data_IF_326217028186
#
_entry.id   IF_326217028186
#
_cell.length_a   1.000
_cell.length_b   1.000
_cell.length_c   1.000
_cell.angle_alpha   90.00
_cell.angle_beta   90.00
_cell.angle_gamma   90.00
#
_symmetry.space_group_name_H-M   'P 1'
#
loop_
_entity.id
_entity.type
_entity.pdbx_description
1 polymer ?
#
# COMPACT_ATOMS: atom_id res chain seq x y z
N UNK A 1 -6.70 -3.39 7.07
CA UNK A 1 -7.02 -2.15 6.97
C UNK A 1 -6.84 -1.54 8.46
N UNK A 2 -5.78 -0.63 8.61
CA UNK A 2 -5.21 -0.58 9.34
C UNK A 2 -6.03 1.39 10.11
N UNK A 3 -5.45 1.57 11.30
CA UNK A 3 -6.26 2.34 12.09
C UNK A 3 -5.53 3.74 11.34
N UNK A 4 -4.18 3.93 11.06
CA UNK A 4 -3.62 5.01 10.06
C UNK A 4 -3.93 5.31 8.98
N UNK A 5 -4.61 3.82 8.37
CA UNK A 5 -5.09 4.50 6.78
C UNK A 5 -5.94 5.04 7.12
N UNK A 6 -6.83 4.60 7.95
CA UNK A 6 -8.76 4.64 8.05
C UNK A 6 -8.17 6.25 8.50
N UNK A 7 -7.41 6.94 9.58
CA UNK A 7 -7.48 8.21 9.53
C UNK A 7 -6.92 9.07 8.17
N UNK A 8 -5.90 8.22 7.82
CA UNK A 8 -5.96 9.32 6.71
C UNK A 8 -6.98 9.51 5.71
N UNK A 9 -8.12 8.47 5.53
CA UNK A 9 -9.02 8.76 4.76
C UNK A 9 -9.81 9.88 5.27
N UNK A 10 -9.79 9.76 6.11
CA UNK A 10 -11.17 10.22 7.11
C UNK A 10 -10.80 11.80 6.96
N UNK A 11 -9.51 12.53 7.32
CA UNK A 11 -8.91 13.67 7.34
C UNK A 11 -8.85 14.44 5.57
N UNK A 12 -8.83 13.00 4.42
CA UNK A 12 -8.78 13.88 3.40
C UNK A 12 -10.68 14.01 2.87
N UNK A 13 -11.30 13.12 3.43
CA UNK A 13 -12.48 13.35 3.60
C UNK A 13 -12.76 15.05 3.66
N UNK A 14 -12.84 14.90 4.84
CA UNK A 14 -13.38 16.19 5.92
C UNK A 14 -12.87 17.36 5.24
N UNK A 15 -11.54 17.39 4.46
CA UNK A 15 -11.40 18.38 4.00
C UNK A 15 -11.72 18.95 2.48
N UNK A 16 -12.31 17.85 1.91
CA UNK A 16 -12.85 17.55 0.36
C UNK A 16 -11.90 17.92 -0.27
N UNK A 17 -11.02 17.25 -0.29
CA UNK A 17 -9.33 16.96 -0.90
C UNK A 17 -9.43 16.24 -1.79
N UNK A 18 -10.07 16.52 -3.19
CA UNK A 18 -10.43 15.35 -3.95
C UNK A 18 -9.05 14.50 -5.12
N UNK A 19 -8.07 16.13 -4.59
CA UNK A 19 -6.92 14.84 -5.73
C UNK A 19 -5.95 14.25 -4.17
N UNK A 20 -5.93 14.31 -3.27
CA UNK A 20 -5.91 13.56 -2.40
C UNK A 20 -6.54 12.11 -2.11
N UNK A 21 -7.72 12.56 -2.33
CA UNK A 21 -8.75 11.21 -2.07
C UNK A 21 -8.25 10.24 -3.09
N UNK A 22 -8.01 11.02 -4.57
CA UNK A 22 -7.77 9.91 -5.84
C UNK A 22 -6.35 9.07 -5.20
N UNK A 23 -5.68 10.21 -5.17
CA UNK A 23 -4.28 9.32 -5.00
C UNK A 23 -4.06 8.48 -3.61
N UNK A 24 -4.80 8.49 -2.78
CA UNK A 24 -4.81 7.62 -1.89
C UNK A 24 -5.27 6.31 -2.35
N UNK A 25 -6.64 6.17 -3.24
CA UNK A 25 -7.11 5.38 -4.19
C UNK A 25 -6.81 4.73 -5.00
N UNK A 26 -6.02 5.71 -5.71
CA UNK A 26 -4.99 4.82 -6.88
C UNK A 26 -4.01 4.05 -6.08
N UNK A 27 -3.53 4.18 -5.16
CA UNK A 27 -2.11 3.52 -4.31
C UNK A 27 -3.02 2.04 -3.83
N UNK A 28 -3.80 2.57 -3.05
CA UNK A 28 -4.62 1.09 -2.68
C UNK A 28 -5.01 -0.10 -3.94
N UNK A 29 -5.90 0.26 -4.54
CA UNK A 29 -6.34 -0.10 -5.42
C UNK A 29 -5.12 -0.60 -6.70
N UNK A 30 -4.44 -0.08 -7.30
CA UNK A 30 -2.92 -0.77 -8.08
C UNK A 30 -2.53 -1.39 -6.85
N UNK A 31 -1.90 -1.38 -6.12
CA UNK A 31 -1.49 -2.13 -4.83
C UNK A 31 -2.21 -3.91 -4.85
N UNK A 32 -3.88 -3.64 -4.67
CA UNK A 32 -4.45 -4.81 -5.12
C UNK A 32 -3.97 -5.56 -6.41
N UNK A 33 -4.32 -4.99 -7.58
CA UNK A 33 -4.26 -5.35 -8.64
C UNK A 33 -3.01 -5.96 -8.91
N UNK A 34 -1.74 -5.49 -8.51
CA UNK A 34 -0.28 -5.82 -8.58
C UNK A 34 0.32 -6.83 -8.27
N UNK A 35 -0.13 -7.51 -6.88
CA UNK A 35 -0.36 -8.41 -6.13
C UNK A 35 -1.29 -9.50 -6.91
N UNK A 36 -2.45 -9.25 -7.59
CA UNK A 36 -2.96 -10.21 -7.34
C UNK A 36 -2.96 -11.00 -8.62
N UNK A 37 -2.99 -10.13 -9.94
CA UNK A 37 -2.23 -10.59 -11.20
C UNK A 37 -0.87 -11.35 -10.83
N UNK A 38 -0.16 -11.24 -9.98
CA UNK A 38 0.87 -11.83 -9.79
C UNK A 38 1.11 -13.64 -8.85
N UNK A 39 -0.49 -13.51 -8.98
CA UNK A 39 -0.65 -15.39 -8.17
C UNK A 39 -0.65 -16.16 -9.27
N UNK A 40 0.25 -17.45 -8.66
CA UNK A 40 0.14 -18.42 -9.14
C UNK A 40 -0.83 -19.34 -9.46
N UNK A 41 -1.19 -19.91 -10.72
CA UNK A 41 -1.95 -20.98 -11.02
C UNK A 41 -1.83 -22.21 -10.36
N UNK A 42 -2.51 -23.24 -9.52
CA UNK A 42 -3.69 -22.93 -9.71
C UNK A 42 -3.98 -22.08 -8.71
N UNK A 43 -5.04 -21.53 -8.48
CA UNK A 43 -5.83 -20.78 -7.82
C UNK A 43 -6.06 -21.03 -6.22
N UNK A 44 -5.65 -20.46 -4.92
CA UNK A 44 -6.32 -21.60 -3.56
C UNK A 44 -7.83 -22.03 -3.84
N UNK A 45 -7.36 -22.80 -2.92
CA UNK A 45 -8.91 -23.61 -2.98
C UNK A 45 -9.89 -23.25 -2.06
N UNK A 46 -9.40 -22.12 -1.01
CA UNK A 46 -10.11 -21.25 -0.43
C UNK A 46 -11.31 -20.46 -1.33
N UNK A 47 -12.65 -20.58 -1.01
CA UNK A 47 -13.41 -19.46 -1.52
C UNK A 47 -13.04 -18.28 -1.72
N UNK A 48 -12.95 -17.59 -0.40
CA UNK A 48 -12.51 -16.54 0.02
C UNK A 48 -11.37 -15.85 -1.03
N UNK A 49 -10.05 -16.61 -0.48
CA UNK A 49 -9.08 -15.73 -1.24
C UNK A 49 -9.09 -16.01 -2.80
N UNK A 50 -9.80 -17.01 -3.08
CA UNK A 50 -10.13 -16.99 -4.98
C UNK A 50 -10.68 -15.89 -5.30
N UNK A 51 -11.80 -15.78 -4.65
CA UNK A 51 -12.51 -14.85 -4.98
C UNK A 51 -11.73 -13.23 -4.59
N UNK A 52 -10.99 -13.20 -3.88
CA UNK A 52 -10.56 -12.15 -3.66
C UNK A 52 -9.52 -11.61 -4.48
N UNK A 53 -8.71 -12.69 -5.14
CA UNK A 53 -7.79 -12.51 -6.48
C UNK A 53 -8.93 -12.36 -7.74
N UNK A 54 -9.95 -12.90 -7.94
CA UNK A 54 -10.45 -13.09 -9.53
C UNK A 54 -11.04 -11.68 -9.19
N UNK A 55 -11.23 -11.23 -8.07
CA UNK A 55 -12.22 -9.69 -8.36
C UNK A 55 -10.82 -8.54 -8.72
N UNK A 56 -9.70 -8.58 -8.02
CA UNK A 56 -8.66 -7.73 -8.34
C UNK A 56 -8.02 -7.75 -9.40
N UNK A 57 -8.59 -9.12 -9.97
CA UNK A 57 -7.48 -9.74 -11.39
C UNK A 57 -8.23 -9.12 -12.47
N UNK A 58 -9.18 -9.12 -12.41
CA UNK A 58 -10.41 -8.91 -13.83
C UNK A 58 -9.88 -7.66 -14.27
N UNK A 59 -10.50 -8.07 -15.49
CA UNK A 59 -10.43 -6.86 -16.96
C UNK A 59 -11.29 -5.22 -16.14
N UNK A 60 -12.29 -5.76 -15.81
CA UNK A 60 -12.97 -4.49 -15.14
C UNK A 60 -12.39 -3.55 -13.44
N UNK A 61 -11.80 -4.53 -13.17
CA UNK A 61 -10.78 -3.97 -12.25
C UNK A 61 -9.63 -3.15 -12.73
N UNK A 62 -8.85 -3.90 -13.69
CA UNK A 62 -7.90 -3.67 -14.36
C UNK A 62 -8.36 -2.00 -15.28
N UNK A 63 -9.47 -1.95 -15.54
CA UNK A 63 -10.13 -0.66 -16.46
C UNK A 63 -10.29 0.72 -15.52
N UNK A 64 -10.74 -0.22 -13.75
CA UNK A 64 -11.04 0.79 -12.75
C UNK A 64 -9.23 1.26 -12.09
N UNK A 65 -8.12 0.62 -12.44
CA UNK A 65 -7.21 1.01 -11.56
C UNK A 65 -6.80 2.20 -12.65
N UNK A 66 -6.66 1.89 -14.34
CA UNK A 66 -6.51 2.80 -15.29
C UNK A 66 -6.85 4.28 -14.87
N UNK A 67 -8.46 4.03 -14.91
CA UNK A 67 -9.02 5.38 -14.61
C UNK A 67 -8.62 5.99 -13.84
N UNK A 68 -7.97 6.00 -12.49
CA UNK A 68 -7.83 6.10 -11.26
C UNK A 68 -6.38 6.91 -11.50
N UNK A 69 -5.37 6.21 -12.53
CA UNK A 69 -3.93 6.92 -12.73
C UNK A 69 -4.41 7.81 -13.64
N UNK A 70 -5.13 7.53 -14.67
CA UNK A 70 -5.45 8.36 -15.93
C UNK A 70 -5.69 10.18 -15.21
N UNK A 71 -7.06 10.03 -13.99
CA UNK A 71 -7.56 10.89 -13.75
C UNK A 71 -6.44 11.78 -13.05
N UNK A 72 -5.04 10.86 -12.01
CA UNK A 72 -4.28 11.79 -11.44
C UNK A 72 -2.92 12.34 -12.39
N UNK A 73 -2.58 11.93 -13.39
CA UNK A 73 -2.23 12.02 -14.63
C UNK A 73 -2.56 13.36 -15.02
N UNK A 74 -3.86 13.28 -15.33
CA UNK A 74 -4.44 14.68 -15.80
C UNK A 74 -5.14 16.01 -15.13
N UNK A 75 -4.79 15.24 -13.29
CA UNK A 75 -5.11 16.73 -12.53
C UNK A 75 -3.87 17.11 -11.69
N UNK A 76 -2.61 16.44 -12.26
CA UNK A 76 -0.97 16.62 -11.25
C UNK A 76 -0.76 18.24 -12.20
N UNK A 77 -0.67 18.04 -13.34
CA UNK A 77 -0.87 19.32 -14.18
C UNK A 77 -1.34 20.41 -13.94
N UNK A 78 -2.64 20.49 -13.34
CA UNK A 78 -3.39 21.66 -12.83
C UNK A 78 -2.99 22.20 -12.07
N UNK A 79 -2.23 21.76 -10.66
CA UNK A 79 -2.01 21.57 -9.74
C UNK A 79 -1.03 22.78 -9.58
N UNK A 80 -0.35 23.40 -8.98
CA UNK A 80 0.91 24.29 -8.34
C UNK A 80 1.54 23.36 -7.66
N UNK A 81 2.87 24.04 -7.65
CA UNK A 81 3.60 23.25 -7.25
C UNK A 81 3.79 22.64 -5.53
N UNK A 82 3.04 23.97 -4.85
CA UNK A 82 3.18 23.15 -3.16
C UNK A 82 1.55 22.17 -3.18
N UNK A 83 0.57 21.57 -4.28
CA UNK A 83 -0.65 21.55 -4.38
C UNK A 83 0.18 19.86 -5.11
N UNK A 84 1.11 19.98 -5.83
CA UNK A 84 1.62 18.52 -6.38
C UNK A 84 2.77 18.15 -5.40
N UNK A 85 3.27 18.90 -4.37
CA UNK A 85 4.17 18.34 -3.51
C UNK A 85 3.20 17.51 -2.17
N UNK A 86 2.34 18.05 -1.87
CA UNK A 86 0.92 17.66 -1.59
C UNK A 86 0.84 16.62 -1.64
N UNK A 87 0.24 16.08 -2.76
CA UNK A 87 -0.18 15.11 -3.23
C UNK A 87 0.61 13.88 -3.26
N UNK A 88 2.00 13.97 -3.95
CA UNK A 88 3.30 13.37 -3.45
C UNK A 88 2.89 12.84 -2.49
N UNK A 89 3.08 13.57 -1.50
CA UNK A 89 3.09 13.30 0.18
C UNK A 89 2.57 12.32 0.58
N UNK A 90 1.25 12.54 0.08
CA UNK A 90 -0.12 11.42 0.29
C UNK A 90 0.35 10.61 -0.11
N UNK A 91 0.02 10.22 -1.56
CA UNK A 91 0.46 9.62 -2.67
C UNK A 91 1.89 8.52 -1.37
N UNK A 92 2.97 8.75 -1.72
CA UNK A 92 3.97 8.40 -0.34
C UNK A 92 3.51 7.83 0.58
N UNK A 93 2.48 8.21 1.58
CA UNK A 93 2.36 7.94 2.70
C UNK A 93 1.64 6.66 2.78
N UNK A 94 0.22 6.93 1.73
CA UNK A 94 -0.50 5.66 1.51
C UNK A 94 0.30 4.37 1.11
N UNK A 95 1.15 4.97 0.36
CA UNK A 95 2.37 3.42 0.11
C UNK A 95 2.63 2.59 1.03
N UNK A 96 3.58 3.68 1.84
CA UNK A 96 4.43 3.06 2.95
C UNK A 96 3.17 2.30 3.87
N UNK A 97 1.81 3.06 4.08
CA UNK A 97 0.64 2.41 4.85
C UNK A 97 -0.20 0.75 4.49
N UNK A 98 0.33 0.68 3.16
CA UNK A 98 -0.13 -0.23 2.65
C UNK A 98 0.69 -1.56 1.95
N UNK A 99 2.04 -1.20 2.28
CA UNK A 99 3.45 -2.01 2.26
C UNK A 99 3.15 -2.31 3.77
N UNK A 100 3.29 -1.60 4.65
CA UNK A 100 2.80 -2.07 6.46
C UNK A 100 1.70 -2.81 6.51
N UNK A 101 0.70 -2.53 6.16
CA UNK A 101 -0.15 -3.62 6.17
C UNK A 101 -0.33 -4.95 5.88
N UNK A 102 0.53 -5.09 4.48
CA UNK A 102 1.25 -6.75 4.05
C UNK A 102 1.82 -7.25 4.44
N UNK A 103 2.85 -6.36 5.50
CA UNK A 103 3.44 -6.93 6.72
C UNK A 103 3.29 -7.66 7.93
N UNK A 104 2.31 -6.57 7.95
CA UNK A 104 1.21 -7.46 9.31
C UNK A 104 1.06 -8.54 8.96
N UNK A 105 0.07 -8.74 8.01
CA UNK A 105 -1.03 -10.27 7.37
C UNK A 105 0.36 -10.76 7.54
N UNK A 106 1.21 -10.54 6.93
CA UNK A 106 2.33 -12.47 6.61
C UNK A 106 3.15 -12.52 7.65
N UNK A 107 2.92 -11.26 9.06
CA UNK A 107 3.25 -11.93 10.53
C UNK A 107 4.52 -11.38 10.83
N UNK A 108 5.11 -10.36 10.23
CA UNK A 108 6.40 -9.13 10.47
C UNK A 108 7.62 -10.50 11.43
N UNK A 109 8.05 -11.03 9.92
CA UNK A 109 9.38 -11.92 9.78
C UNK A 109 10.83 -10.66 9.96
N UNK A 110 10.56 -9.62 11.21
CA UNK A 110 11.74 -9.12 11.46
C UNK A 110 12.71 -10.28 11.99
N UNK A 111 13.45 -10.34 11.15
CA UNK A 111 14.44 -11.64 11.85
C UNK A 111 15.50 -10.59 13.72
N UNK A 112 15.18 -10.83 14.49
CA UNK A 112 15.81 -10.72 16.04
C UNK A 112 17.18 -10.45 15.58
N UNK A 113 17.44 -8.99 16.12
CA UNK A 113 19.00 -8.57 15.99
C UNK A 113 19.35 -9.83 17.15
N UNK A 114 19.93 -10.51 16.54
CA UNK A 114 21.24 -11.42 17.68
C UNK A 114 21.56 -10.36 18.79
N UNK A 115 21.78 -10.26 19.98
CA UNK A 115 22.20 -10.40 21.17
C UNK A 115 23.97 -10.31 21.02
N UNK A 116 24.52 -9.19 20.92
CA UNK A 116 25.98 -8.90 20.73
C UNK A 116 26.50 -9.84 21.59
N UNK A 117 27.49 -10.84 21.11
CA UNK A 117 27.88 -11.83 22.17
C UNK A 117 29.14 -10.80 23.08
N UNK A 118 28.86 -10.83 23.92
CA UNK A 118 29.93 -9.93 25.48
C UNK A 118 31.68 -10.37 25.29
N UNK A 119 32.56 -9.84 25.43
CA UNK A 119 33.63 -10.34 24.63
C UNK A 119 33.95 -11.17 26.35
N UNK A 120 34.52 -12.05 25.76
CA UNK A 120 35.32 -13.43 26.91
C UNK A 120 36.27 -12.55 27.23
N UNK A 121 36.27 -12.21 28.46
CA UNK A 121 37.34 -12.34 29.68
C UNK A 121 38.01 -13.45 30.05
N UNK A 122 39.82 -13.19 29.24
CA UNK A 122 40.04 -14.24 29.62
C UNK A 122 40.90 -13.76 31.19
N UNK A 123 40.33 -14.63 31.82
CA UNK A 123 40.75 -14.78 33.11
C UNK A 123 41.77 -15.75 32.93
N UNK A 124 43.50 -15.31 33.07
CA UNK A 124 44.29 -16.00 33.18
C UNK A 124 45.52 -15.14 33.80
N UNK A 125 46.54 -15.73 35.17
CA UNK A 125 46.93 -17.19 35.05
C UNK A 125 45.89 -17.36 36.80
#
# INVERSE_FOLDING_TARGET
MTAEFRALMDQTRTRQDHPAILAILCVAEWSCLGWASRTTRPLPENFVHREWVELHSGPEFEAWVTLLRGELDRLGPTLDQTGQLHILDIFRRTVRLEHRFFDMAAGDQTPARKPNAEPHRRDRP
#
